data_IF_105797164494
#
_entry.id   IF_105797164494
#
_cell.length_a   1.000
_cell.length_b   1.000
_cell.length_c   1.000
_cell.angle_alpha   90.00
_cell.angle_beta   90.00
_cell.angle_gamma   90.00
#
_symmetry.space_group_name_H-M   'P 1'
#
loop_
_entity.id
_entity.type
_entity.pdbx_description
1 polymer ?
#
# COMPACT_ATOMS: atom_id res chain seq x y z
N UNK A 1 -11.61 -48.71 -1.12
CA UNK A 1 -11.82 -47.89 0.13
C UNK A 1 -10.86 -46.90 0.34
N UNK A 2 -9.64 -47.92 0.73
CA UNK A 2 -8.09 -46.95 1.19
C UNK A 2 -7.78 -46.13 0.45
N UNK A 3 -7.56 -46.50 -1.20
CA UNK A 3 -7.49 -45.05 -2.19
C UNK A 3 -7.55 -44.09 -1.95
N UNK A 4 -9.16 -44.35 -1.82
CA UNK A 4 -9.77 -42.84 -2.11
C UNK A 4 -9.63 -41.97 -0.87
N UNK A 5 -9.52 -42.67 0.63
CA UNK A 5 -9.47 -41.55 1.31
C UNK A 5 -8.14 -40.91 1.42
N UNK A 6 -6.86 -41.26 1.09
CA UNK A 6 -5.32 -40.80 0.48
C UNK A 6 -6.04 -39.32 -0.44
N UNK A 7 -6.79 -39.69 -1.43
CA UNK A 7 -6.98 -38.40 -2.29
C UNK A 7 -7.57 -37.28 -1.65
N UNK A 8 -8.37 -37.56 -0.65
CA UNK A 8 -9.65 -36.06 -0.34
C UNK A 8 -8.13 -35.46 0.81
N UNK A 9 -7.60 -36.33 1.87
CA UNK A 9 -6.66 -35.91 2.24
C UNK A 9 -5.47 -35.05 1.47
N UNK A 10 -4.68 -35.21 0.35
CA UNK A 10 -3.92 -34.76 -0.04
C UNK A 10 -4.67 -33.21 -0.67
N UNK A 11 -5.99 -33.25 -1.01
CA UNK A 11 -7.18 -32.17 -1.27
C UNK A 11 -7.35 -30.88 -0.54
N UNK A 12 -7.57 -31.53 0.97
CA UNK A 12 -7.85 -30.40 1.91
C UNK A 12 -6.35 -29.83 2.24
N UNK A 13 -4.76 -30.44 2.26
CA UNK A 13 -3.95 -29.74 2.04
C UNK A 13 -3.53 -28.72 1.27
N UNK A 14 -3.79 -28.54 0.07
CA UNK A 14 -3.89 -27.57 -0.71
C UNK A 14 -4.47 -26.91 -1.12
N UNK A 15 -5.83 -26.68 -0.15
CA UNK A 15 -6.38 -25.46 -0.34
C UNK A 15 -6.45 -24.47 1.14
N UNK A 16 -4.70 -24.83 1.82
CA UNK A 16 -4.83 -23.52 2.65
C UNK A 16 -3.89 -23.21 1.80
N UNK A 17 -4.13 -22.55 0.88
CA UNK A 17 -3.02 -21.21 0.49
C UNK A 17 -3.72 -19.92 1.50
N UNK A 18 -3.39 -20.14 2.65
CA UNK A 18 -3.81 -18.87 3.62
C UNK A 18 -3.10 -17.70 3.05
N UNK A 19 -3.83 -16.81 2.48
CA UNK A 19 -2.80 -15.18 2.55
C UNK A 19 -3.18 -15.10 4.19
N UNK A 20 -2.19 -15.50 4.90
CA UNK A 20 -2.34 -15.20 6.56
C UNK A 20 -2.05 -13.66 6.58
N UNK A 21 -2.79 -12.82 6.65
CA UNK A 21 -3.10 -11.55 7.46
C UNK A 21 -2.37 -11.26 8.61
N UNK A 22 -1.05 -11.60 9.00
CA UNK A 22 -1.02 -11.65 10.09
C UNK A 22 0.16 -9.77 10.62
N UNK A 23 -0.47 -9.68 12.08
CA UNK A 23 0.13 -8.30 12.56
C UNK A 23 1.31 -8.18 12.15
N UNK A 24 2.46 -7.33 11.87
CA UNK A 24 3.86 -7.49 11.54
C UNK A 24 4.16 -7.93 13.01
N UNK A 25 4.86 -8.83 13.31
CA UNK A 25 5.60 -8.98 14.59
C UNK A 25 6.66 -7.87 15.01
N UNK A 26 6.62 -7.63 16.17
CA UNK A 26 7.11 -6.48 16.71
C UNK A 26 8.74 -6.41 16.41
N UNK A 27 9.08 -7.37 15.98
CA UNK A 27 10.92 -7.73 16.37
C UNK A 27 11.87 -7.70 15.01
N UNK A 28 10.54 -7.97 13.77
CA UNK A 28 11.64 -7.98 12.39
C UNK A 28 11.47 -6.98 11.14
N UNK A 29 10.32 -6.42 10.99
CA UNK A 29 10.36 -5.32 9.99
C UNK A 29 9.96 -4.25 10.39
N UNK A 30 11.10 -3.53 10.63
CA UNK A 30 11.18 -2.08 11.56
C UNK A 30 10.21 -0.88 10.40
N UNK A 31 9.17 -0.75 10.22
CA UNK A 31 9.02 0.03 9.65
C UNK A 31 8.49 1.67 10.73
N UNK A 32 8.95 3.08 10.01
CA UNK A 32 8.36 3.74 10.91
C UNK A 32 7.55 4.83 10.79
N UNK A 33 6.71 3.86 9.74
CA UNK A 33 5.22 4.25 10.30
C UNK A 33 4.76 3.89 11.54
N UNK A 34 4.21 4.63 12.00
CA UNK A 34 2.93 4.06 13.42
C UNK A 34 1.74 4.48 13.22
N UNK A 35 1.11 3.29 13.28
CA UNK A 35 -0.75 3.40 13.73
C UNK A 35 -1.32 4.31 14.55
N UNK A 36 -2.64 4.86 13.63
CA UNK A 36 -2.62 6.05 14.53
C UNK A 36 -2.12 7.70 14.43
N UNK A 37 -0.72 7.66 13.77
CA UNK A 37 -0.08 8.85 13.50
C UNK A 37 -0.84 9.51 12.54
N UNK A 38 -1.06 10.80 12.57
CA UNK A 38 -1.08 11.66 11.40
C UNK A 38 -0.12 11.77 10.73
N UNK A 39 -0.23 12.62 9.04
CA UNK A 39 1.00 12.65 8.72
C UNK A 39 0.08 13.89 7.70
N UNK A 40 1.04 14.76 6.79
CA UNK A 40 0.47 15.51 6.00
C UNK A 40 1.03 16.02 4.55
N UNK A 41 0.56 15.87 3.17
CA UNK A 41 1.46 15.78 1.92
C UNK A 41 2.23 16.75 1.92
N UNK A 42 3.32 16.82 1.79
CA UNK A 42 4.37 17.89 1.06
C UNK A 42 3.62 18.28 0.06
N UNK A 43 3.70 17.29 -0.80
CA UNK A 43 3.01 17.50 -2.40
C UNK A 43 2.29 16.92 -2.71
N UNK A 44 1.95 17.49 -3.76
CA UNK A 44 0.94 16.43 -4.25
C UNK A 44 0.82 15.16 -4.77
N UNK A 45 0.32 14.23 -4.96
CA UNK A 45 0.40 12.79 -5.09
C UNK A 45 -1.20 12.18 -5.98
N UNK A 46 -1.07 10.98 -6.83
CA UNK A 46 -2.13 10.64 -7.51
C UNK A 46 -2.75 9.73 -6.40
N UNK A 47 -3.83 9.60 -6.45
CA UNK A 47 -4.85 8.55 -5.63
C UNK A 47 -5.03 7.72 -6.81
N UNK A 48 -4.54 5.87 -6.96
CA UNK A 48 -5.36 5.43 -8.19
C UNK A 48 -5.64 4.11 -7.65
N UNK A 49 -6.55 3.94 -8.53
CA UNK A 49 -7.09 1.99 -8.41
C UNK A 49 -6.28 1.25 -9.15
N UNK A 50 -5.20 0.32 -8.56
CA UNK A 50 -4.29 0.07 -9.40
C UNK A 50 -4.74 -1.29 -10.00
N UNK A 51 -5.85 -2.03 -9.15
CA UNK A 51 -6.53 -3.45 -9.93
C UNK A 51 -8.18 -3.11 -9.32
N UNK A 52 -8.35 -3.56 -10.49
CA UNK A 52 -9.81 -4.10 -11.05
C UNK A 52 -10.16 -5.34 -11.01
N UNK A 53 -9.31 -6.08 -10.53
CA UNK A 53 -9.50 -7.55 -10.43
C UNK A 53 -9.94 -8.32 -9.19
N UNK A 54 -9.65 -7.86 -8.20
CA UNK A 54 -9.43 -9.33 -6.91
C UNK A 54 -10.08 -8.42 -5.89
N UNK A 55 -9.57 -7.16 -5.55
CA UNK A 55 -9.81 -6.42 -4.29
C UNK A 55 -9.60 -4.73 -5.13
N UNK A 56 -10.36 -4.00 -4.55
CA UNK A 56 -10.23 -2.76 -4.96
C UNK A 56 -9.28 -2.35 -4.12
N UNK A 57 -7.82 -1.89 -4.50
CA UNK A 57 -6.81 -1.70 -3.51
C UNK A 57 -6.75 -0.34 -4.39
N UNK A 58 -6.74 0.49 -3.60
CA UNK A 58 -6.34 2.27 -4.09
C UNK A 58 -5.00 2.51 -3.44
N UNK A 59 -3.88 3.18 -3.86
CA UNK A 59 -2.34 3.21 -3.96
C UNK A 59 -2.53 4.96 -4.21
N UNK A 60 -1.73 5.16 -3.00
CA UNK A 60 -0.70 6.65 -3.38
C UNK A 60 0.13 6.36 -4.54
N UNK A 61 0.19 7.27 -5.47
CA UNK A 61 1.02 7.39 -6.31
C UNK A 61 2.03 8.53 -6.49
N UNK A 62 3.60 8.41 -6.10
CA UNK A 62 4.20 9.82 -6.60
C UNK A 62 4.13 9.88 -8.25
N UNK A 63 3.89 11.55 -7.85
CA UNK A 63 3.77 11.81 -9.39
C UNK A 63 5.95 11.95 -9.90
N UNK A 64 5.47 10.93 -11.23
CA UNK A 64 7.03 11.07 -12.20
C UNK A 64 7.71 9.80 -11.81
N UNK A 65 6.60 8.67 -11.45
CA UNK A 65 6.61 7.09 -11.44
C UNK A 65 5.86 6.89 -12.64
N UNK A 66 7.50 6.46 -13.71
CA UNK A 66 7.32 6.30 -15.00
C UNK A 66 6.46 4.45 -14.68
N UNK A 67 5.69 4.37 -15.95
CA UNK A 67 5.45 2.52 -16.01
C UNK A 67 4.57 1.91 -15.18
N UNK A 68 3.33 2.46 -13.96
CA UNK A 68 2.34 2.27 -13.90
C UNK A 68 0.55 2.04 -15.06
N UNK A 69 1.30 2.28 -16.76
CA UNK A 69 0.70 2.23 -17.35
C UNK A 69 -1.58 2.95 -17.29
N UNK A 70 -1.62 3.12 -16.50
CA UNK A 70 -2.98 4.35 -16.59
C UNK A 70 -2.92 5.02 -15.83
N UNK A 71 -1.91 5.73 -15.16
CA UNK A 71 -1.05 6.78 -14.29
C UNK A 71 -0.50 7.76 -15.22
N UNK A 72 -0.84 9.25 -15.05
CA UNK A 72 -0.24 10.40 -16.03
C UNK A 72 0.75 10.66 -15.15
N UNK A 73 2.49 10.05 -15.74
CA UNK A 73 3.78 10.18 -15.73
C UNK A 73 4.02 11.87 -14.71
N UNK A 74 3.16 13.21 -15.33
CA UNK A 74 3.11 14.22 -15.10
C UNK A 74 2.20 15.12 -14.58
N UNK A 75 1.75 16.30 -13.52
CA UNK A 75 0.69 16.38 -13.53
C UNK A 75 0.03 17.56 -14.46
N UNK A 76 0.95 18.07 -15.14
CA UNK A 76 0.76 18.33 -16.81
C UNK A 76 0.07 17.81 -17.68
N UNK A 77 0.24 16.19 -17.76
CA UNK A 77 -0.49 15.49 -18.87
C UNK A 77 -2.02 15.01 -17.94
N UNK A 78 -1.95 14.98 -16.67
CA UNK A 78 -3.22 14.92 -15.50
C UNK A 78 -4.31 15.85 -15.92
N UNK A 79 -3.54 17.18 -16.25
CA UNK A 79 -4.24 18.44 -16.50
C UNK A 79 -5.31 18.79 -17.25
N UNK A 80 -4.17 18.32 -18.82
CA UNK A 80 -4.96 18.74 -19.75
C UNK A 80 -6.03 17.80 -20.68
N UNK A 81 -6.26 16.53 -19.74
CA UNK A 81 -7.32 15.64 -19.44
C UNK A 81 -7.70 14.91 -18.43
N UNK A 82 -7.89 15.28 -17.40
CA UNK A 82 -8.37 14.73 -16.05
C UNK A 82 -8.94 13.25 -16.19
N UNK A 83 -10.06 13.36 -17.13
CA UNK A 83 -11.24 12.42 -17.16
C UNK A 83 -10.47 11.24 -18.06
N UNK A 84 -8.96 11.16 -18.47
CA UNK A 84 -8.58 10.14 -19.32
C UNK A 84 -8.01 9.13 -18.54
N UNK A 85 -8.08 9.52 -17.17
CA UNK A 85 -6.97 8.83 -16.16
C UNK A 85 -8.11 8.20 -15.30
N UNK A 86 -7.90 7.16 -14.80
CA UNK A 86 -8.28 6.12 -13.35
C UNK A 86 -7.52 6.82 -11.83
N UNK A 87 -7.49 8.24 -12.09
CA UNK A 87 -7.18 8.76 -10.76
C UNK A 87 -7.76 10.14 -10.69
N UNK A 88 -7.55 10.06 -8.94
CA UNK A 88 -7.82 11.72 -8.87
C UNK A 88 -6.62 11.84 -8.32
N UNK A 89 -6.73 13.55 -8.04
CA UNK A 89 -5.17 14.02 -7.47
C UNK A 89 -5.61 14.63 -5.99
N UNK A 90 -4.66 14.01 -5.15
CA UNK A 90 -4.82 14.89 -3.75
C UNK A 90 -3.70 15.67 -3.76
N UNK A 91 -4.12 17.08 -3.25
CA UNK A 91 -3.24 18.35 -3.14
C UNK A 91 -2.44 18.10 -1.90
N UNK A 92 -1.49 18.90 -2.14
CA UNK A 92 -0.11 19.24 -1.05
C UNK A 92 -0.94 19.62 0.13
N UNK A 93 -0.64 19.14 1.26
CA UNK A 93 -1.37 19.50 2.73
C UNK A 93 -2.56 18.71 2.81
N UNK A 94 -2.85 17.71 1.88
CA UNK A 94 -4.04 16.94 2.41
C UNK A 94 -3.27 15.88 3.89
N UNK A 95 -4.18 15.80 4.78
CA UNK A 95 -4.34 14.77 5.73
C UNK A 95 -4.36 13.58 5.97
N UNK A 96 -3.29 12.79 6.20
CA UNK A 96 -3.36 11.28 6.50
C UNK A 96 -3.46 10.53 7.67
N UNK A 97 -4.05 9.57 8.23
CA UNK A 97 -4.20 9.08 9.21
C UNK A 97 -3.66 7.92 9.21
N UNK A 98 -2.40 6.95 9.31
CA UNK A 98 -2.20 5.42 9.50
C UNK A 98 -2.82 4.95 9.83
N UNK A 99 -3.83 4.03 9.18
CA UNK A 99 -4.91 2.71 10.10
C UNK A 99 -4.21 1.67 9.65
N UNK A 100 -3.42 1.03 9.28
CA UNK A 100 -2.76 -0.28 9.71
C UNK A 100 -1.16 -0.74 9.15
N UNK A 101 -0.88 -1.34 9.92
CA UNK A 101 0.93 -2.14 8.86
C UNK A 101 0.43 -3.67 9.27
N UNK A 102 0.68 -3.92 8.10
CA UNK A 102 0.26 -5.46 7.39
C UNK A 102 1.65 -6.05 7.19
N UNK A 103 1.91 -7.24 7.75
CA UNK A 103 2.82 -8.05 7.28
C UNK A 103 1.48 -9.03 6.68
N UNK A 104 1.81 -9.22 5.12
CA UNK A 104 1.64 -10.85 4.66
C UNK A 104 2.81 -11.67 3.84
N UNK A 105 2.29 -12.73 4.17
CA UNK A 105 3.69 -13.69 3.47
C UNK A 105 2.48 -14.27 1.59
N UNK A 106 2.75 -14.12 0.63
CA UNK A 106 2.49 -15.17 -0.30
C UNK A 106 3.15 -16.04 -0.75
N UNK A 107 2.56 -16.67 -0.84
CA UNK A 107 3.55 -18.32 -1.42
C UNK A 107 3.84 -17.89 -2.58
N UNK A 108 3.66 -16.93 -3.95
CA UNK A 108 4.59 -17.29 -4.91
C UNK A 108 5.63 -15.72 -4.57
N UNK A 109 4.84 -14.33 -4.09
CA UNK A 109 5.96 -13.67 -4.01
C UNK A 109 6.75 -13.23 -2.88
N UNK A 110 6.76 -14.01 -1.98
CA UNK A 110 7.18 -14.00 -0.80
C UNK A 110 6.40 -13.28 0.32
N UNK A 111 7.53 -12.59 1.46
CA UNK A 111 6.71 -11.48 2.24
C UNK A 111 6.72 -9.79 1.81
N UNK A 112 5.68 -9.24 2.29
CA UNK A 112 5.08 -8.19 2.28
C UNK A 112 5.26 -7.04 3.50
N UNK A 113 5.22 -6.11 3.33
CA UNK A 113 4.87 -5.04 4.43
C UNK A 113 3.08 -4.21 3.32
N UNK A 114 2.37 -3.81 4.04
CA UNK A 114 1.29 -2.58 3.46
C UNK A 114 1.25 -1.83 4.63
N UNK A 115 1.64 -0.79 3.79
CA UNK A 115 0.65 0.37 5.23
C UNK A 115 -0.52 0.93 4.29
N UNK A 116 -1.26 0.70 5.31
CA UNK A 116 -2.80 1.61 4.39
C UNK A 116 -3.15 3.00 5.63
N UNK A 117 -3.10 3.64 4.88
CA UNK A 117 -3.82 5.09 5.16
C UNK A 117 -5.15 5.44 4.91
N UNK A 118 -5.84 6.33 5.71
CA UNK A 118 -6.97 6.31 5.46
C UNK A 118 -6.54 8.19 4.55
N UNK A 119 -7.69 9.07 4.02
CA UNK A 119 -7.28 10.13 3.97
C UNK A 119 -8.78 11.05 4.71
N UNK A 120 -8.16 12.13 5.25
CA UNK A 120 -8.89 12.77 6.66
C UNK A 120 -9.84 13.81 5.86
N UNK A 121 -9.34 14.73 4.98
CA UNK A 121 -9.65 15.56 4.79
C UNK A 121 -10.11 15.46 2.71
N UNK A 122 -11.08 16.42 2.05
CA UNK A 122 -11.10 16.62 0.59
C UNK A 122 -11.78 15.79 0.54
N UNK A 123 -12.03 15.68 -1.04
CA UNK A 123 -12.88 14.66 -1.94
C UNK A 123 -13.27 13.69 -1.56
N UNK A 124 -12.20 12.74 -1.17
CA UNK A 124 -11.28 11.47 -0.91
C UNK A 124 -11.57 11.27 1.05
N UNK A 125 -12.07 12.04 1.43
CA UNK A 125 -12.10 12.21 2.80
C UNK A 125 -13.18 10.35 3.69
N UNK A 126 -12.00 9.77 3.80
CA UNK A 126 -12.53 8.51 4.66
C UNK A 126 -11.90 7.05 4.01
N UNK A 127 -11.38 7.42 2.52
CA UNK A 127 -11.42 6.88 1.70
C UNK A 127 -9.71 5.74 2.07
N UNK A 128 -9.52 4.48 1.76
CA UNK A 128 -8.13 3.78 2.67
C UNK A 128 -7.04 3.78 1.22
N UNK A 129 -6.05 3.85 1.06
CA UNK A 129 -5.05 3.81 0.52
C UNK A 129 -3.83 2.95 0.82
N UNK A 130 -2.93 2.52 -0.04
CA UNK A 130 -1.66 1.62 0.40
C UNK A 130 -0.55 2.64 0.18
N UNK A 131 0.03 3.43 0.80
CA UNK A 131 1.19 3.89 0.92
C UNK A 131 2.73 3.43 0.27
N UNK A 132 2.83 2.22 -0.20
CA UNK A 132 3.90 1.46 -0.63
C UNK A 132 4.70 2.20 -1.42
N UNK A 133 3.57 2.91 -2.37
CA UNK A 133 4.54 3.80 -3.76
C UNK A 133 4.75 5.17 -3.66
N UNK A 134 4.66 5.33 -2.13
CA UNK A 134 4.87 6.89 -1.70
C UNK A 134 6.17 6.83 -1.26
N UNK A 135 6.43 5.56 -0.24
CA UNK A 135 7.67 5.45 0.30
C UNK A 135 8.60 4.92 -0.28
N UNK A 136 10.12 5.28 0.83
CA UNK A 136 11.71 4.58 0.48
C UNK A 136 11.36 3.34 0.90
N UNK A 137 11.49 2.01 -0.25
CA UNK A 137 11.99 0.96 -0.12
C UNK A 137 13.57 0.71 0.27
N UNK A 138 13.41 0.14 1.72
CA UNK A 138 15.14 -0.15 2.30
C UNK A 138 14.91 -1.20 2.73
N UNK A 139 16.14 -1.65 1.75
CA UNK A 139 16.91 -3.37 2.62
C UNK A 139 17.37 -2.92 3.81
N UNK A 140 16.87 -3.96 4.36
CA UNK A 140 17.55 -3.62 6.07
C UNK A 140 18.45 -5.12 6.12
N UNK A 141 19.32 -5.03 6.88
CA UNK A 141 20.50 -6.45 7.14
C UNK A 141 19.57 -6.95 8.02
N UNK A 142 19.73 -9.02 7.48
CA UNK A 142 18.95 -9.08 7.76
C UNK A 142 17.05 -9.67 7.40
N UNK A 143 16.79 -8.70 6.70
CA UNK A 143 15.37 -9.16 6.33
C UNK A 143 14.76 -9.29 4.92
N UNK A 144 14.31 -10.92 4.88
CA UNK A 144 14.04 -11.21 3.25
C UNK A 144 13.73 -10.31 2.26
N UNK A 145 12.81 -9.08 3.04
CA UNK A 145 12.64 -8.17 2.02
C UNK A 145 12.40 -6.69 2.24
N UNK A 146 12.32 -5.66 1.44
CA UNK A 146 12.05 -4.08 1.65
C UNK A 146 11.34 -3.56 2.49
N UNK A 147 11.61 -2.71 3.48
CA UNK A 147 10.99 -2.25 4.19
C UNK A 147 10.47 -1.08 3.72
N UNK A 148 9.16 -0.52 3.68
CA UNK A 148 8.73 0.99 2.95
C UNK A 148 8.85 1.34 4.51
N UNK A 149 9.59 2.80 4.02
CA UNK A 149 10.13 3.88 5.34
C UNK A 149 9.33 4.80 4.58
N UNK A 150 9.31 6.05 5.54
CA UNK A 150 8.73 7.26 5.25
C UNK A 150 9.53 7.62 3.93
N UNK A 151 9.08 8.89 3.39
CA UNK A 151 9.65 9.77 2.32
C UNK A 151 9.33 11.05 2.90
N UNK A 152 10.41 11.37 3.19
CA UNK A 152 9.75 12.85 4.47
C UNK A 152 10.04 13.89 2.84
N UNK A 153 10.43 13.67 1.85
CA UNK A 153 9.77 14.72 0.45
C UNK A 153 8.60 14.80 0.50
N UNK A 154 7.57 14.00 0.58
CA UNK A 154 6.54 13.40 0.23
C UNK A 154 5.76 13.79 1.83
N UNK A 155 5.77 13.21 2.68
CA UNK A 155 4.71 13.14 3.73
C UNK A 155 5.49 13.63 4.97
N UNK A 156 4.86 14.63 5.94
CA UNK A 156 5.31 14.80 7.27
C UNK A 156 4.55 14.69 8.23
N UNK A 157 5.25 14.46 9.45
CA UNK A 157 4.48 13.68 10.40
C UNK A 157 3.67 15.28 11.42
N UNK A 158 2.76 14.74 11.31
CA UNK A 158 1.91 15.85 12.43
C UNK A 158 2.04 15.62 13.71
N UNK A 159 3.01 16.09 14.27
CA UNK A 159 3.64 16.75 15.92
C UNK A 159 2.38 16.43 16.54
N UNK A 160 1.83 16.00 17.15
CA UNK A 160 1.12 16.35 18.25
C UNK A 160 0.97 17.62 18.98
N UNK A 161 -0.47 18.47 19.24
CA UNK A 161 -0.32 19.60 19.45
C UNK A 161 -0.52 19.42 21.11
#
# INVERSE_FOLDING_TARGET
MKKILFALICCSLLACGCNTNRPSPKNHYYTDYVVSQNYVLKQPVFFSLISKNIDDINFLVKIGVADLGAIPETLEQFQKNPSAWDVDLLPQSTALKISRVNYTYDFEAGPRIWITAEILDGKLSGKKCLLNLVSIQVHKDNSPIDVPMIDTNILELVSKP
#
